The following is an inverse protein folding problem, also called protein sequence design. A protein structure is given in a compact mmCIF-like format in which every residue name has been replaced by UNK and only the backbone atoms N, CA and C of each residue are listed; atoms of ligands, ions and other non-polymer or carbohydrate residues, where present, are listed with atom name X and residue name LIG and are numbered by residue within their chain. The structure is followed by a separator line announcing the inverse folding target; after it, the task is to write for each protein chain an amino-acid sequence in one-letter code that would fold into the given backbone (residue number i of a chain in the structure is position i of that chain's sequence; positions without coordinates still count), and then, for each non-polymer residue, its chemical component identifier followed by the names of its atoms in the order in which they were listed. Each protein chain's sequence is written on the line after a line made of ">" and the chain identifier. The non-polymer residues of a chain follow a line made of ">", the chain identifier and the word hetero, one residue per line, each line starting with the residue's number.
data_IF_317870590607
#
_entry.id   IF_317870590607
#
_cell.length_a   1.000
_cell.length_b   1.000
_cell.length_c   1.000
_cell.angle_alpha   90.00
_cell.angle_beta   90.00
_cell.angle_gamma   90.00
#
_symmetry.space_group_name_H-M   'P 1'
#
loop_
_entity.id
_entity.type
_entity.pdbx_description
1 polymer ?
#
# COMPACT_ATOMS: atom_id res chain seq x y z
N UNK A 1 23.72 8.98 -13.20
CA UNK A 1 23.43 9.38 -11.44
C UNK A 1 22.04 8.50 -11.70
N UNK A 2 22.22 7.34 -11.48
CA UNK A 2 20.70 6.30 -10.84
C UNK A 2 20.23 7.06 -9.96
N UNK A 3 19.11 7.49 -9.51
CA UNK A 3 18.64 7.75 -8.50
C UNK A 3 18.58 6.73 -7.85
N UNK A 4 19.06 6.62 -6.23
CA UNK A 4 19.46 5.49 -5.69
C UNK A 4 18.15 5.73 -4.53
N UNK A 5 17.05 5.47 -5.06
CA UNK A 5 15.89 5.19 -4.27
C UNK A 5 16.14 3.86 -3.35
N UNK A 6 16.92 3.97 -1.86
CA UNK A 6 16.86 3.13 -1.12
C UNK A 6 15.21 3.25 -0.74
N UNK A 7 14.59 2.14 -1.61
CA UNK A 7 13.38 1.92 -1.40
C UNK A 7 13.49 1.44 0.42
N UNK A 8 13.26 1.69 1.39
CA UNK A 8 13.43 0.85 2.48
C UNK A 8 12.46 -0.42 2.30
N UNK A 9 13.24 -1.21 3.13
CA UNK A 9 12.68 -2.81 3.03
C UNK A 9 11.13 -2.80 3.26
N UNK A 10 10.68 -1.95 4.09
CA UNK A 10 9.15 -1.86 4.32
C UNK A 10 8.50 -1.54 2.88
N UNK A 11 8.97 -1.17 1.81
CA UNK A 11 8.52 -0.04 0.82
C UNK A 11 8.49 -1.39 -0.56
N UNK A 12 9.45 -2.20 -0.80
CA UNK A 12 9.10 -3.46 -1.15
C UNK A 12 8.47 -4.76 -0.55
N UNK A 13 8.43 -4.68 0.75
CA UNK A 13 7.46 -5.47 1.03
C UNK A 13 5.94 -5.32 0.64
N UNK A 14 5.86 -3.56 1.16
CA UNK A 14 4.26 -3.32 1.11
C UNK A 14 4.03 -3.23 -0.25
N UNK A 15 4.66 -3.20 -1.44
CA UNK A 15 4.60 -3.12 -3.17
C UNK A 15 4.21 -5.03 -3.26
N UNK A 16 5.09 -5.85 -3.18
CA UNK A 16 4.57 -6.89 -2.94
C UNK A 16 3.49 -8.08 -2.68
N UNK A 17 3.05 -7.20 -1.28
CA UNK A 17 1.80 -7.86 -0.75
C UNK A 17 0.57 -7.05 -1.61
N UNK A 18 0.73 -5.76 -2.01
CA UNK A 18 -0.35 -5.08 -2.42
C UNK A 18 -0.47 -6.24 -3.75
N UNK A 19 0.15 -5.75 -4.82
CA UNK A 19 0.50 -6.84 -5.97
C UNK A 19 0.21 -7.98 -6.01
N UNK A 20 0.72 -8.92 -4.80
CA UNK A 20 0.13 -10.72 -4.23
C UNK A 20 -1.32 -10.64 -4.03
N UNK A 21 -2.08 -9.70 -3.49
CA UNK A 21 -3.45 -9.66 -3.12
C UNK A 21 -4.27 -9.18 -4.59
N UNK A 22 -4.02 -8.41 -5.11
CA UNK A 22 -4.36 -8.24 -6.61
C UNK A 22 -4.39 -9.10 -7.83
N UNK A 23 -3.05 -10.14 -7.33
CA UNK A 23 -3.11 -11.40 -8.21
C UNK A 23 -4.11 -12.49 -7.78
N UNK A 24 -4.38 -12.01 -6.64
CA UNK A 24 -5.67 -12.96 -6.03
C UNK A 24 -7.12 -12.42 -6.20
N UNK A 25 -7.08 -11.00 -6.85
CA UNK A 25 -8.33 -10.86 -7.30
C UNK A 25 -8.64 -10.07 -6.02
N UNK A 26 -7.97 -9.45 -4.83
CA UNK A 26 -8.35 -9.25 -4.08
C UNK A 26 -7.64 -7.24 -4.15
N UNK A 27 -9.03 -6.77 -3.93
CA UNK A 27 -8.56 -5.61 -5.26
C UNK A 27 -9.09 -3.81 -3.76
N UNK A 28 -9.81 -4.51 -2.99
CA UNK A 28 -10.08 -3.40 -1.76
C UNK A 28 -9.37 -3.50 -0.76
N UNK A 29 -8.72 -2.06 -0.75
CA UNK A 29 -8.21 -1.84 0.80
C UNK A 29 -8.42 -0.97 1.46
N UNK A 30 -9.29 -1.14 2.72
CA UNK A 30 -9.45 -0.57 4.11
C UNK A 30 -8.57 -0.33 4.97
N UNK A 31 -8.66 1.52 4.63
CA UNK A 31 -7.52 2.01 5.53
C UNK A 31 -7.34 2.87 6.22
N UNK A 32 -6.89 3.05 7.41
CA UNK A 32 -6.79 4.05 8.36
C UNK A 32 -5.77 5.11 8.85
N UNK A 33 -5.21 6.50 9.19
CA UNK A 33 -4.53 7.46 8.79
C UNK A 33 -3.40 6.75 10.09
N UNK A 34 -2.39 6.50 9.64
CA UNK A 34 -0.57 6.23 10.66
C UNK A 34 0.79 6.77 9.68
N UNK A 35 1.37 6.78 10.43
CA UNK A 35 2.58 6.67 10.07
C UNK A 35 3.46 5.64 9.53
N UNK A 36 3.17 4.48 10.41
CA UNK A 36 3.63 3.03 10.25
C UNK A 36 2.77 2.39 9.00
N UNK A 37 1.92 2.91 8.31
CA UNK A 37 1.23 1.78 7.77
C UNK A 37 1.59 2.63 6.20
N UNK A 38 2.48 3.84 6.19
CA UNK A 38 2.33 4.98 5.13
C UNK A 38 3.36 3.97 3.79
N UNK A 39 4.08 3.12 3.87
CA UNK A 39 4.56 2.62 2.90
C UNK A 39 3.75 1.65 1.86
N UNK A 40 2.67 1.06 2.80
CA UNK A 40 1.62 0.22 2.56
C UNK A 40 0.27 0.74 1.68
N UNK A 41 -0.25 1.99 2.38
CA UNK A 41 -1.02 3.08 1.64
C UNK A 41 -0.35 3.26 0.22
N UNK A 42 1.34 3.75 0.60
CA UNK A 42 1.36 4.29 -1.38
C UNK A 42 1.26 3.25 -1.90
N UNK A 43 1.87 2.08 -1.42
CA UNK A 43 2.06 0.74 -2.12
C UNK A 43 0.69 1.16 -2.98
N UNK A 44 -0.80 0.89 -2.13
CA UNK A 44 -2.37 0.97 -2.76
C UNK A 44 -2.19 1.90 -3.43
N UNK A 45 -2.26 3.11 -3.08
CA UNK A 45 -2.41 4.35 -4.07
C UNK A 45 -1.33 4.29 -5.64
N UNK A 46 -0.58 3.78 -5.69
CA UNK A 46 0.15 3.51 -6.60
C UNK A 46 -0.32 2.42 -7.51
N UNK A 47 -1.30 1.36 -7.47
CA UNK A 47 -1.96 0.31 -8.19
C UNK A 47 -3.38 1.06 -8.89
N UNK A 48 -3.17 1.08 -9.68
CA UNK A 48 -4.67 1.66 -10.53
C UNK A 48 -5.90 0.43 -10.62
N UNK A 49 -5.30 -0.65 -10.12
CA UNK A 49 -6.73 -1.82 -9.85
C UNK A 49 -7.04 -1.80 -8.01
N UNK A 50 -5.94 -1.14 -7.29
CA UNK A 50 -6.58 -1.40 -6.03
C UNK A 50 -7.74 0.18 -5.50
N UNK A 51 -8.73 -0.51 -4.93
CA UNK A 51 -9.72 0.65 -4.26
C UNK A 51 -9.40 0.74 -2.70
N UNK A 52 -9.49 1.75 -2.63
CA UNK A 52 -8.54 2.71 -1.37
C UNK A 52 -10.01 3.14 -0.60
N UNK A 53 -9.87 2.58 0.59
CA UNK A 53 -11.18 3.18 0.97
C UNK A 53 -10.69 3.70 3.03
N UNK A 54 -10.51 5.22 2.87
CA UNK A 54 -10.37 5.76 3.92
C UNK A 54 -11.60 6.12 4.98
N UNK A 55 -10.70 5.36 6.09
CA UNK A 55 -11.69 5.35 7.45
C UNK A 55 -10.79 6.35 8.33
N UNK A 56 -11.61 6.81 9.10
CA UNK A 56 -10.75 7.58 10.22
C UNK A 56 -9.75 7.32 11.18
N UNK A 57 -10.64 5.68 11.39
CA UNK A 57 -9.92 5.32 12.63
C UNK A 57 -10.01 3.62 12.47
N UNK A 58 -9.78 2.53 12.99
CA UNK A 58 -9.25 1.22 12.68
C UNK A 58 -10.71 0.60 12.71
N UNK A 59 -11.51 1.21 13.64
CA UNK A 59 -13.52 1.50 14.19
C UNK A 59 -14.41 0.91 13.01
N UNK A 60 -13.96 1.97 11.87
CA UNK A 60 -14.54 2.37 11.21
C UNK A 60 -15.65 3.50 10.83
#
# INVERSE_FOLDING_TARGET
>A
MDPQISSSLNAIWAELIVKEMLRNKIDQFVLSPGSRCTPLTAAVAAEKKAAAIMHFDERG
#
